data_IF_340072696660
#
_entry.id   IF_340072696660
#
_cell.length_a   1.000
_cell.length_b   1.000
_cell.length_c   1.000
_cell.angle_alpha   90.00
_cell.angle_beta   90.00
_cell.angle_gamma   90.00
#
_symmetry.space_group_name_H-M   'P 1'
#
loop_
_entity.id
_entity.type
_entity.pdbx_description
1 polymer ?
#
# COMPACT_ATOMS: atom_id res chain seq x y z
N UNK A 1 -10.06 -38.57 -60.72
CA UNK A 1 -11.11 -37.09 -60.04
C UNK A 1 -10.51 -36.43 -59.21
N UNK A 2 -10.12 -35.52 -58.70
CA UNK A 2 -10.03 -34.65 -57.88
C UNK A 2 -8.38 -34.84 -57.08
N UNK A 3 -7.23 -34.21 -56.76
CA UNK A 3 -7.75 -32.82 -56.79
C UNK A 3 -6.20 -32.52 -55.63
N UNK A 4 -5.20 -31.08 -55.80
CA UNK A 4 -4.25 -31.45 -55.18
C UNK A 4 -4.11 -30.61 -53.46
N UNK A 5 -3.16 -30.83 -52.43
CA UNK A 5 -2.80 -30.01 -51.72
C UNK A 5 -3.46 -28.71 -50.85
N UNK A 6 -3.00 -29.33 -49.58
CA UNK A 6 -3.19 -28.04 -48.46
C UNK A 6 -3.16 -28.43 -46.80
N UNK A 7 -1.46 -28.13 -46.57
CA UNK A 7 -1.32 -27.99 -45.35
C UNK A 7 -1.78 -26.82 -44.67
N UNK A 8 -2.34 -26.82 -43.48
CA UNK A 8 -2.99 -25.35 -42.75
C UNK A 8 -2.66 -26.11 -41.11
N UNK A 9 -1.42 -25.49 -40.78
CA UNK A 9 -0.99 -25.35 -39.74
C UNK A 9 -1.68 -24.54 -38.72
N UNK A 10 -2.67 -24.58 -37.52
CA UNK A 10 -3.11 -23.42 -36.71
C UNK A 10 -2.47 -23.38 -35.29
N UNK A 11 -1.37 -22.28 -36.07
CA UNK A 11 -0.62 -21.59 -34.79
C UNK A 11 -2.39 -20.58 -34.10
N UNK A 12 -2.82 -20.94 -32.92
CA UNK A 12 -3.88 -19.61 -32.43
C UNK A 12 -2.57 -18.89 -31.66
N UNK A 13 -2.77 -17.97 -32.18
CA UNK A 13 -2.18 -16.21 -31.50
C UNK A 13 -3.33 -16.32 -30.44
N UNK A 14 -2.71 -16.65 -28.79
CA UNK A 14 -3.29 -15.47 -27.88
C UNK A 14 -3.32 -14.21 -27.97
N UNK A 15 -4.38 -13.69 -28.30
CA UNK A 15 -4.23 -11.94 -28.34
C UNK A 15 -4.43 -11.36 -26.92
N UNK A 16 -3.50 -10.77 -26.29
CA UNK A 16 -3.17 -9.98 -25.08
C UNK A 16 -3.96 -9.23 -25.52
N UNK A 17 -4.85 -8.63 -24.98
CA UNK A 17 -6.38 -7.74 -24.94
C UNK A 17 -5.35 -6.65 -23.75
N UNK A 18 -4.72 -5.95 -24.67
CA UNK A 18 -3.78 -4.16 -24.56
C UNK A 18 -4.78 -3.32 -24.19
N UNK A 19 -5.02 -2.85 -22.88
CA UNK A 19 -5.32 -1.79 -22.67
C UNK A 19 -5.81 -0.61 -23.62
N UNK A 20 -6.70 -0.17 -24.20
CA UNK A 20 -6.67 0.79 -25.40
C UNK A 20 -6.17 2.10 -24.44
N UNK A 21 -4.82 2.56 -25.15
CA UNK A 21 -4.20 4.28 -24.58
C UNK A 21 -5.45 4.95 -25.60
N UNK A 22 -5.99 5.80 -25.14
CA UNK A 22 -6.69 6.85 -25.75
C UNK A 22 -5.77 7.89 -25.88
N UNK A 23 -5.63 7.82 -26.74
CA UNK A 23 -4.28 9.18 -27.48
C UNK A 23 -5.51 9.97 -27.49
N UNK A 24 -5.00 11.34 -26.91
CA UNK A 24 -5.81 12.88 -27.57
C UNK A 24 -5.49 13.32 -28.38
N UNK A 25 -6.28 14.09 -29.08
CA UNK A 25 -6.38 14.50 -30.20
C UNK A 25 -5.10 15.05 -30.73
N UNK A 26 -3.96 15.60 -29.97
CA UNK A 26 -2.75 16.29 -30.54
C UNK A 26 -1.11 14.74 -29.86
N UNK A 27 -1.96 13.54 -29.26
CA UNK A 27 -1.33 12.53 -29.35
C UNK A 27 -0.32 12.98 -28.50
N UNK A 28 -0.72 13.98 -27.69
CA UNK A 28 -0.13 13.95 -26.00
C UNK A 28 -0.98 12.36 -24.96
N UNK A 29 -0.54 11.84 -24.52
CA UNK A 29 -0.87 10.70 -23.00
C UNK A 29 -1.93 11.75 -21.97
N UNK A 30 -3.25 11.39 -22.36
CA UNK A 30 -4.07 11.46 -21.52
C UNK A 30 -4.14 10.98 -19.97
N UNK A 31 -3.89 11.86 -19.34
CA UNK A 31 -2.80 12.25 -17.80
C UNK A 31 -4.12 12.76 -16.87
N UNK A 32 -3.65 12.91 -15.73
CA UNK A 32 -4.70 13.13 -14.39
C UNK A 32 -5.80 12.75 -14.08
N UNK A 33 -6.39 13.43 -13.74
CA UNK A 33 -7.88 13.28 -13.74
C UNK A 33 -8.81 13.35 -14.82
N UNK A 34 -8.10 13.47 -16.17
CA UNK A 34 -8.94 13.33 -17.53
C UNK A 34 -8.72 11.65 -17.54
N UNK A 35 -7.92 11.11 -17.14
CA UNK A 35 -7.63 9.75 -17.23
C UNK A 35 -9.28 8.66 -16.91
N UNK A 36 -9.53 7.69 -18.23
CA UNK A 36 -10.07 6.67 -18.07
C UNK A 36 -11.55 7.90 -17.56
N UNK A 37 -11.75 8.10 -18.67
CA UNK A 37 -13.22 9.14 -18.11
C UNK A 37 -14.33 7.79 -18.49
N UNK A 38 -15.68 8.13 -17.48
CA UNK A 38 -16.80 7.19 -17.18
C UNK A 38 -17.14 7.65 -18.25
N UNK A 39 -18.35 7.26 -19.09
CA UNK A 39 -18.58 7.55 -20.29
C UNK A 39 -20.45 7.88 -19.72
N UNK A 40 -20.59 9.25 -20.06
CA UNK A 40 -22.07 9.58 -19.68
C UNK A 40 -22.47 11.01 -21.05
N UNK A 41 -22.00 10.42 -21.84
CA UNK A 41 -22.18 11.09 -23.54
C UNK A 41 -20.73 11.01 -24.41
N UNK A 42 -20.55 12.37 -24.72
CA UNK A 42 -19.95 12.80 -25.62
C UNK A 42 -18.52 12.81 -24.37
N UNK A 43 -16.87 12.36 -24.72
CA UNK A 43 -16.29 12.90 -23.91
C UNK A 43 -15.48 13.85 -23.07
N UNK A 44 -16.28 15.08 -23.94
CA UNK A 44 -16.34 16.28 -23.42
C UNK A 44 -17.39 16.56 -22.04
N UNK A 45 -18.46 15.89 -22.31
CA UNK A 45 -19.39 16.18 -21.34
C UNK A 45 -18.89 15.50 -20.15
N UNK A 46 -18.20 14.04 -20.30
CA UNK A 46 -17.47 13.48 -19.07
C UNK A 46 -16.32 14.45 -19.02
N UNK A 47 -15.70 14.74 -19.29
CA UNK A 47 -14.57 15.88 -18.81
C UNK A 47 -15.67 16.90 -18.01
N UNK A 48 -16.00 17.82 -18.50
CA UNK A 48 -16.95 18.94 -17.35
C UNK A 48 -17.47 18.48 -16.67
N UNK A 49 -18.34 17.37 -16.85
CA UNK A 49 -18.73 16.24 -15.31
C UNK A 49 -17.65 16.18 -14.40
N UNK A 50 -17.02 15.56 -14.45
CA UNK A 50 -16.13 14.90 -13.93
C UNK A 50 -15.43 15.92 -12.79
N UNK A 51 -15.11 17.63 -13.48
CA UNK A 51 -14.20 18.67 -13.20
C UNK A 51 -15.04 19.39 -12.04
N UNK A 52 -16.21 19.68 -12.49
CA UNK A 52 -17.26 20.33 -11.82
C UNK A 52 -17.79 19.37 -10.52
N UNK A 53 -17.19 18.09 -10.53
CA UNK A 53 -17.43 17.66 -8.88
C UNK A 53 -16.21 17.77 -8.23
N UNK A 54 -15.04 17.53 -8.97
CA UNK A 54 -13.66 17.77 -8.50
C UNK A 54 -13.58 19.39 -7.74
N UNK A 55 -14.47 20.21 -8.41
CA UNK A 55 -14.14 21.72 -8.33
C UNK A 55 -15.12 21.79 -6.95
N UNK A 56 -15.64 21.06 -6.58
CA UNK A 56 -16.79 21.31 -5.54
C UNK A 56 -15.63 20.18 -4.02
N UNK A 57 -15.18 19.99 -4.28
CA UNK A 57 -13.91 18.58 -3.38
C UNK A 57 -13.10 20.48 -2.78
N UNK A 58 -13.16 21.44 -3.78
CA UNK A 58 -12.14 22.58 -3.81
C UNK A 58 -10.86 22.24 -4.94
N UNK A 59 -10.78 21.74 -5.51
CA UNK A 59 -9.77 21.55 -6.81
C UNK A 59 -10.24 22.64 -7.26
N UNK A 60 -8.60 23.86 -7.78
CA UNK A 60 -8.65 24.87 -8.61
C UNK A 60 -8.53 24.29 -10.27
N UNK A 61 -8.34 24.16 -11.08
CA UNK A 61 -7.89 24.34 -12.62
C UNK A 61 -6.61 24.21 -12.82
N UNK A 62 -5.89 24.93 -12.11
CA UNK A 62 -4.08 24.48 -12.09
C UNK A 62 -4.09 23.17 -11.47
N UNK A 63 -4.87 22.69 -9.88
CA UNK A 63 -4.87 21.71 -9.51
C UNK A 63 -5.09 20.28 -10.49
N UNK A 64 -6.30 20.52 -10.86
CA UNK A 64 -6.92 19.55 -12.23
C UNK A 64 -6.02 18.81 -13.31
N UNK A 65 -5.02 19.97 -13.66
CA UNK A 65 -3.82 19.83 -14.77
C UNK A 65 -3.11 19.25 -14.48
N UNK A 66 -2.69 18.72 -12.92
CA UNK A 66 -1.68 17.57 -12.33
C UNK A 66 -1.58 16.17 -12.74
N UNK A 67 -0.33 15.51 -13.00
CA UNK A 67 -1.08 13.93 -12.55
C UNK A 67 -1.38 13.74 -11.30
N UNK A 68 -2.57 12.87 -11.14
CA UNK A 68 -2.25 12.49 -9.67
C UNK A 68 -2.01 11.52 -9.54
N UNK A 69 -1.42 11.43 -8.12
CA UNK A 69 -0.65 10.48 -7.55
C UNK A 69 -1.64 10.19 -6.20
N UNK A 70 -2.44 8.44 -6.58
CA UNK A 70 -3.10 7.95 -5.64
C UNK A 70 -2.28 7.70 -4.47
N UNK A 71 -2.89 7.82 -2.98
CA UNK A 71 -2.13 7.31 -1.80
C UNK A 71 -2.80 5.88 -1.48
N UNK A 72 -2.42 4.95 -1.54
CA UNK A 72 -3.68 3.71 -1.22
C UNK A 72 -3.50 3.27 0.72
N UNK A 73 -4.17 4.10 0.95
CA UNK A 73 -3.73 3.95 3.01
C UNK A 73 -4.64 2.56 3.33
N UNK A 74 -3.80 1.75 3.70
CA UNK A 74 -3.94 0.81 4.32
C UNK A 74 -4.54 1.01 6.50
N UNK A 75 -4.57 2.06 6.71
CA UNK A 75 -4.77 2.60 8.13
C UNK A 75 -6.33 2.31 8.58
N UNK A 76 -5.99 2.00 9.55
CA UNK A 76 -7.51 1.46 10.31
C UNK A 76 -7.44 1.42 11.75
N UNK A 77 -8.38 1.87 12.94
CA UNK A 77 -8.68 1.33 14.18
C UNK A 77 -7.93 0.36 14.73
N UNK A 78 -9.26 -0.70 13.95
CA UNK A 78 -8.11 -2.40 14.22
C UNK A 78 -6.72 -2.67 13.62
N UNK A 79 -6.01 -1.64 13.23
CA UNK A 79 -4.76 -2.03 12.90
C UNK A 79 -3.44 -1.33 13.35
N UNK A 80 -3.47 -1.64 14.41
CA UNK A 80 -2.33 -1.23 15.67
C UNK A 80 -1.08 -0.61 15.08
N UNK A 81 -0.58 -2.04 13.64
CA UNK A 81 0.87 -1.48 13.59
C UNK A 81 0.66 -0.44 12.29
N UNK A 82 -0.65 0.50 12.32
CA UNK A 82 -0.26 0.90 11.25
C UNK A 82 -1.38 2.67 12.08
N UNK A 83 -0.51 2.51 13.52
CA UNK A 83 -1.38 3.89 14.39
C UNK A 83 -1.24 5.25 13.82
N UNK A 84 0.28 5.01 13.39
CA UNK A 84 0.91 6.38 12.88
C UNK A 84 0.79 6.83 11.34
N UNK A 85 -0.25 5.63 10.45
CA UNK A 85 -0.37 6.23 9.06
C UNK A 85 -0.62 7.49 8.64
N UNK A 86 -2.16 8.41 9.74
CA UNK A 86 -2.38 9.71 9.78
C UNK A 86 -1.29 10.61 9.17
N UNK A 87 -0.23 10.60 10.14
CA UNK A 87 1.24 11.05 10.06
C UNK A 87 1.95 11.20 8.55
N UNK A 88 1.86 9.48 8.19
CA UNK A 88 2.86 9.24 7.31
C UNK A 88 2.10 9.48 6.28
N UNK A 89 0.75 9.80 5.64
CA UNK A 89 -0.08 10.48 5.25
C UNK A 89 0.07 11.06 4.36
N UNK A 90 -0.02 12.63 5.66
CA UNK A 90 0.15 13.99 5.02
C UNK A 90 1.81 14.21 4.83
N UNK A 91 2.83 13.59 5.10
CA UNK A 91 4.65 13.35 4.81
C UNK A 91 4.53 12.83 3.19
N UNK A 92 3.52 12.14 2.35
CA UNK A 92 3.84 11.37 1.49
C UNK A 92 2.17 12.62 -0.10
N UNK A 93 1.79 13.46 1.06
CA UNK A 93 0.78 14.01 0.37
C UNK A 93 1.85 15.59 0.43
N UNK A 94 2.70 15.59 1.01
CA UNK A 94 3.38 16.77 1.16
C UNK A 94 4.14 16.74 -0.52
N UNK A 95 5.35 15.42 0.18
CA UNK A 95 6.50 15.25 -1.37
C UNK A 95 5.76 15.12 -2.58
N UNK A 96 4.43 15.18 -2.90
CA UNK A 96 3.70 14.83 -3.70
C UNK A 96 3.38 16.24 -4.71
N UNK A 97 2.54 17.08 -3.45
CA UNK A 97 2.26 18.19 -4.08
C UNK A 97 3.76 18.96 -3.91
N UNK A 98 5.22 18.62 -3.55
CA UNK A 98 6.53 19.79 -3.75
C UNK A 98 6.57 19.03 -5.30
N UNK A 99 6.64 18.04 -5.53
CA UNK A 99 6.86 17.56 -7.03
C UNK A 99 6.13 17.74 -7.66
N UNK A 100 4.97 18.86 -7.68
CA UNK A 100 3.85 19.04 -8.55
C UNK A 100 2.91 18.28 -9.01
N UNK A 101 2.47 17.28 -8.51
CA UNK A 101 1.44 16.04 -8.27
C UNK A 101 0.11 16.22 -7.48
N UNK A 102 -1.05 16.04 -7.92
CA UNK A 102 -2.25 16.01 -7.57
C UNK A 102 -2.59 14.97 -6.36
N UNK A 103 -2.19 14.95 -4.67
CA UNK A 103 -2.07 14.02 -4.31
C UNK A 103 -3.85 13.46 -4.27
N UNK A 104 -4.34 12.10 -4.23
CA UNK A 104 -5.52 11.86 -4.09
C UNK A 104 -5.31 10.30 -2.73
N UNK A 105 -5.88 10.76 -2.01
CA UNK A 105 -5.53 9.53 -0.60
C UNK A 105 -6.78 8.84 -1.09
N UNK A 106 -7.05 7.43 -0.87
CA UNK A 106 -8.26 6.56 -1.18
C UNK A 106 -7.44 5.13 0.12
N UNK A 107 -8.16 4.42 0.85
CA UNK A 107 -8.74 3.55 1.40
C UNK A 107 -8.67 2.13 0.93
N UNK A 108 -7.84 1.24 1.41
CA UNK A 108 -7.75 -0.42 0.91
C UNK A 108 -7.75 -1.08 1.90
N UNK A 109 -8.22 -2.28 1.63
CA UNK A 109 -8.97 -3.45 3.01
C UNK A 109 -7.82 -3.13 3.82
N UNK A 110 -7.65 -2.85 5.45
CA UNK A 110 -6.60 -3.25 6.41
C UNK A 110 -6.96 -4.66 6.78
N UNK A 111 -5.59 -5.54 7.01
CA UNK A 111 -5.61 -6.73 7.39
C UNK A 111 -4.88 -6.58 8.79
N UNK A 112 -5.08 -6.10 10.09
CA UNK A 112 -4.76 -6.55 11.42
C UNK A 112 -4.42 -8.04 11.84
N UNK A 113 -3.14 -8.49 11.70
CA UNK A 113 -2.31 -9.75 12.13
C UNK A 113 -3.38 -10.79 13.11
N UNK A 114 -3.92 -9.94 14.54
CA UNK A 114 -4.21 -10.19 15.18
C UNK A 114 -5.58 -9.98 15.90
N UNK A 115 -6.15 -9.46 14.75
CA UNK A 115 -7.98 -9.32 15.09
C UNK A 115 -8.46 -9.58 13.65
N UNK A 116 -7.88 -10.41 12.75
CA UNK A 116 -8.47 -11.10 12.10
C UNK A 116 -8.62 -12.88 12.11
N UNK A 117 -9.67 -13.28 11.96
CA UNK A 117 -9.76 -14.83 12.00
C UNK A 117 -10.48 -15.41 10.75
N UNK A 118 -10.29 -16.45 10.41
CA UNK A 118 -8.84 -17.52 10.75
C UNK A 118 -7.73 -17.16 10.68
N UNK A 119 -7.32 -16.36 9.94
CA UNK A 119 -6.22 -15.43 9.45
C UNK A 119 -6.05 -14.68 8.87
N UNK A 120 -5.37 -13.40 9.17
CA UNK A 120 -4.80 -12.38 7.90
C UNK A 120 -4.34 -12.86 6.87
N UNK A 121 -3.68 -14.03 6.40
CA UNK A 121 -3.27 -14.94 5.38
C UNK A 121 -4.36 -15.12 4.23
N UNK A 122 -5.75 -15.39 5.04
CA UNK A 122 -7.02 -15.28 4.16
C UNK A 122 -7.33 -14.87 2.86
N UNK A 123 -6.62 -13.54 3.47
CA UNK A 123 -8.02 -12.08 2.96
C UNK A 123 -6.37 -11.32 2.15
N UNK A 124 -5.44 -11.61 2.27
CA UNK A 124 -3.80 -11.33 1.23
C UNK A 124 -4.64 -10.89 -0.09
N UNK A 125 -5.27 -11.98 -0.77
CA UNK A 125 -5.52 -12.15 -2.00
C UNK A 125 -6.27 -11.36 -2.31
N UNK A 126 -7.92 -11.17 -1.14
CA UNK A 126 -8.33 -9.84 -1.36
C UNK A 126 -8.11 -8.60 -1.62
N UNK A 127 -7.18 -8.24 -0.67
CA UNK A 127 -6.89 -7.01 -0.78
C UNK A 127 -5.94 -6.64 -2.26
N UNK A 128 -5.15 -7.53 -2.10
CA UNK A 128 -4.59 -7.41 -3.69
C UNK A 128 -5.24 -7.35 -4.78
N UNK A 129 -6.65 -8.01 -5.20
CA UNK A 129 -7.35 -7.78 -6.03
C UNK A 129 -8.46 -6.45 -5.43
N UNK A 130 -8.48 -5.81 -4.45
CA UNK A 130 -9.07 -4.64 -4.61
C UNK A 130 -8.48 -3.47 -4.67
N UNK A 131 -7.02 -3.77 -4.03
CA UNK A 131 -6.11 -2.68 -4.30
C UNK A 131 -6.29 -2.89 -5.95
N UNK A 132 -5.83 -3.66 -6.56
CA UNK A 132 -5.56 -3.91 -7.90
C UNK A 132 -6.94 -2.75 -8.91
N UNK A 133 -7.94 -3.86 -8.63
CA UNK A 133 -9.20 -2.82 -9.32
C UNK A 133 -9.05 -1.25 -8.70
N UNK A 134 -9.16 -0.51 -7.93
CA UNK A 134 -9.11 0.49 -7.35
C UNK A 134 -8.13 1.03 -8.12
N UNK A 135 -6.69 1.06 -8.50
CA UNK A 135 -5.70 1.66 -9.04
C UNK A 135 -6.02 1.93 -10.62
N UNK A 136 -6.17 0.40 -11.37
CA UNK A 136 -7.34 0.49 -12.23
C UNK A 136 -8.12 1.59 -13.02
N UNK A 137 -8.89 1.47 -12.22
CA UNK A 137 -10.12 1.84 -12.41
C UNK A 137 -10.38 3.94 -11.93
N UNK A 138 -9.66 4.11 -11.49
CA UNK A 138 -9.35 5.46 -11.09
C UNK A 138 -8.66 6.20 -11.30
N UNK A 139 -8.25 7.61 -11.84
CA UNK A 139 -7.60 8.33 -12.69
C UNK A 139 -6.32 8.83 -12.02
N UNK A 140 -5.32 7.67 -11.70
CA UNK A 140 -4.46 7.66 -11.37
C UNK A 140 -3.11 7.35 -12.36
N UNK A 141 -2.02 8.22 -12.41
CA UNK A 141 -0.94 8.17 -13.04
C UNK A 141 0.33 7.53 -12.33
N UNK A 142 -0.31 7.46 -10.95
CA UNK A 142 1.09 6.57 -10.03
C UNK A 142 0.47 6.85 -9.01
N UNK A 143 1.01 5.59 -7.98
CA UNK A 143 0.32 5.32 -6.30
C UNK A 143 1.87 4.73 -5.90
N UNK A 144 1.76 5.61 -4.85
CA UNK A 144 2.23 5.33 -3.25
C UNK A 144 1.30 4.13 -2.48
N UNK A 145 1.91 3.05 -2.45
CA UNK A 145 1.18 2.04 -1.71
C UNK A 145 1.99 2.43 0.04
N UNK A 146 0.82 2.61 0.80
CA UNK A 146 0.88 2.50 1.96
C UNK A 146 0.81 1.18 2.83
N UNK A 147 1.68 0.38 3.01
CA UNK A 147 1.74 -1.21 3.81
C UNK A 147 1.82 -1.03 5.52
N UNK A 148 2.16 -2.32 5.70
CA UNK A 148 3.31 -2.40 7.16
C UNK A 148 3.09 -3.56 7.76
N UNK A 149 1.76 -4.00 8.05
CA UNK A 149 1.55 -5.30 8.62
C UNK A 149 1.92 -6.63 8.03
N UNK A 150 2.10 -7.39 8.49
CA UNK A 150 2.20 -8.69 7.63
C UNK A 150 2.08 -9.19 6.24
N UNK A 151 0.86 -9.01 6.16
CA UNK A 151 0.23 -9.38 4.32
C UNK A 151 -0.38 -8.13 3.97
N UNK A 152 0.01 -6.77 4.19
CA UNK A 152 -0.36 -5.41 3.84
C UNK A 152 0.23 -5.35 2.37
N UNK A 153 1.96 -5.63 3.02
CA UNK A 153 3.41 -5.02 1.97
C UNK A 153 2.67 -6.29 0.47
N UNK A 154 2.76 -7.93 1.05
CA UNK A 154 2.66 -8.48 -0.31
C UNK A 154 1.67 -7.99 -1.29
N UNK A 155 0.78 -8.02 -0.58
CA UNK A 155 -0.68 -7.66 -1.13
C UNK A 155 -0.68 -6.68 -2.22
N UNK A 156 -0.39 -5.63 -1.59
CA UNK A 156 0.01 -4.00 -2.24
C UNK A 156 1.17 -4.54 -3.54
N UNK A 157 1.91 -5.01 -3.14
CA UNK A 157 2.94 -6.01 -4.64
C UNK A 157 2.75 -6.39 -5.27
N UNK A 158 1.34 -7.40 -5.07
CA UNK A 158 1.00 -7.95 -5.85
C UNK A 158 -0.35 -7.04 -6.54
N UNK A 159 -0.58 -6.62 -6.04
CA UNK A 159 -1.65 -5.30 -6.91
C UNK A 159 -0.51 -4.66 -7.49
N UNK A 160 -0.08 -4.18 -7.02
CA UNK A 160 0.88 -3.04 -8.30
C UNK A 160 1.52 -3.87 -9.15
N UNK A 161 2.31 -4.44 -9.68
CA UNK A 161 2.69 -5.58 -10.42
C UNK A 161 1.36 -5.70 -11.44
N UNK A 162 0.20 -6.57 -11.02
CA UNK A 162 -0.67 -6.44 -11.89
C UNK A 162 -1.71 -5.11 -12.41
N UNK A 163 -1.46 -3.87 -11.83
CA UNK A 163 -1.89 -2.87 -12.48
C UNK A 163 -1.03 -2.53 -13.23
N UNK A 164 0.06 -2.22 -13.12
CA UNK A 164 0.81 -2.10 -14.48
C UNK A 164 0.70 -0.62 -14.65
N UNK A 165 0.42 0.30 -13.14
CA UNK A 165 0.98 1.30 -12.83
C UNK A 165 2.23 1.72 -12.21
N UNK A 166 2.69 2.67 -12.51
CA UNK A 166 4.02 3.38 -11.42
C UNK A 166 3.54 3.24 -10.40
N UNK A 167 4.01 2.19 -9.14
CA UNK A 167 4.61 2.27 -7.80
C UNK A 167 5.33 2.35 -7.06
N UNK A 168 5.09 2.84 -5.90
CA UNK A 168 6.53 2.96 -4.84
C UNK A 168 5.55 2.57 -3.47
N UNK A 169 6.13 1.81 -2.66
CA UNK A 169 5.76 0.88 -1.35
C UNK A 169 6.66 2.04 -0.24
N UNK A 170 5.39 2.38 0.71
CA UNK A 170 6.27 3.20 1.40
C UNK A 170 5.32 2.36 2.74
N UNK A 171 6.22 1.45 3.72
CA UNK A 171 6.29 0.78 4.54
C UNK A 171 5.75 1.96 6.02
N UNK A 172 4.81 1.46 6.93
CA UNK A 172 4.76 2.39 8.29
C UNK A 172 5.80 1.92 9.42
N UNK A 173 6.71 1.47 9.17
CA UNK A 173 8.17 0.68 9.78
C UNK A 173 7.91 0.43 11.14
N UNK A 174 8.68 -0.14 11.94
CA UNK A 174 8.41 -0.95 13.06
C UNK A 174 8.86 0.00 13.91
N UNK A 175 8.04 -0.84 15.54
CA UNK A 175 7.98 -0.18 16.65
C UNK A 175 9.51 -0.03 17.26
N UNK A 176 9.59 0.62 18.18
CA UNK A 176 10.65 0.69 19.17
C UNK A 176 10.51 -0.28 20.35
N UNK A 177 11.39 -1.17 20.13
CA UNK A 177 11.73 -1.97 20.93
C UNK A 177 11.49 -1.31 22.62
N UNK A 178 10.59 -2.43 23.38
CA UNK A 178 10.84 -2.25 25.06
C UNK A 178 11.62 -2.47 25.63
N UNK A 179 11.08 -2.52 27.60
CA UNK A 179 12.00 -2.83 28.11
C UNK A 179 11.61 -3.46 29.60
N UNK A 180 11.66 -4.47 30.06
CA UNK A 180 11.11 -4.88 31.49
C UNK A 180 12.74 -5.53 32.24
N UNK A 181 12.35 -4.62 33.45
CA UNK A 181 13.97 -4.84 34.56
C UNK A 181 14.89 -5.22 33.68
N UNK A 182 15.03 -4.57 32.98
CA UNK A 182 16.80 -3.87 31.96
C UNK A 182 16.72 -5.04 31.01
N UNK A 183 15.82 -6.18 30.59
CA UNK A 183 15.90 -6.63 29.87
C UNK A 183 15.01 -6.23 28.46
N UNK A 184 15.70 -5.92 27.45
CA UNK A 184 15.00 -5.77 25.78
C UNK A 184 14.46 -6.70 25.18
N UNK A 185 12.82 -6.18 24.88
CA UNK A 185 11.67 -7.11 24.56
C UNK A 185 11.49 -6.84 23.38
N UNK A 186 11.56 -7.63 22.34
CA UNK A 186 10.50 -7.70 21.29
C UNK A 186 9.37 -8.45 21.04
N UNK A 187 8.56 -8.07 19.99
CA UNK A 187 6.89 -8.82 19.70
C UNK A 187 7.39 -9.92 19.11
N UNK A 188 6.47 -10.62 19.69
CA UNK A 188 6.52 -12.00 18.89
C UNK A 188 7.05 -12.92 19.85
N UNK A 189 8.53 -12.74 19.34
CA UNK A 189 9.76 -13.51 20.57
C UNK A 189 9.31 -13.76 21.60
N UNK A 190 9.59 -12.41 22.55
CA UNK A 190 9.55 -12.23 23.76
C UNK A 190 7.93 -12.22 24.52
N UNK A 191 7.21 -12.19 23.75
CA UNK A 191 5.58 -12.61 23.66
C UNK A 191 5.74 -14.34 24.09
N UNK A 192 5.95 -14.56 23.28
CA UNK A 192 5.75 -16.68 23.40
C UNK A 192 7.11 -16.64 24.37
N UNK A 193 8.05 -16.29 24.54
CA UNK A 193 8.88 -16.86 25.76
C UNK A 193 8.23 -16.64 27.08
N UNK A 194 8.00 -15.60 27.14
CA UNK A 194 7.64 -14.90 28.71
C UNK A 194 5.84 -15.46 29.02
N UNK A 195 5.08 -15.88 27.80
CA UNK A 195 4.16 -16.37 28.37
C UNK A 195 4.31 -17.92 28.66
N UNK A 196 4.97 -18.26 28.22
CA UNK A 196 5.86 -19.95 28.73
C UNK A 196 6.35 -19.88 29.79
N UNK A 197 6.90 -18.90 29.96
CA UNK A 197 7.67 -18.74 32.11
C UNK A 197 6.40 -18.47 32.34
N UNK A 198 5.55 -17.54 32.11
CA UNK A 198 4.21 -17.54 33.18
C UNK A 198 3.68 -18.62 33.47
N UNK A 199 3.43 -19.51 32.51
CA UNK A 199 2.60 -20.89 32.35
C UNK A 199 3.37 -22.06 32.99
N UNK A 200 4.95 -21.77 33.04
CA UNK A 200 5.45 -22.84 33.76
C UNK A 200 5.35 -22.15 35.31
N UNK A 201 5.12 -21.09 35.82
CA UNK A 201 4.75 -20.82 37.11
C UNK A 201 6.06 -20.01 37.54
N UNK A 202 7.15 -19.62 36.45
CA UNK A 202 8.17 -18.69 36.98
C UNK A 202 7.60 -17.21 36.78
N UNK A 203 6.40 -16.88 36.40
CA UNK A 203 6.11 -15.69 36.31
C UNK A 203 4.75 -15.71 36.80
N UNK A 204 4.65 -14.84 37.94
CA UNK A 204 2.87 -14.50 38.41
C UNK A 204 2.33 -13.51 37.64
N UNK A 205 1.00 -13.40 37.79
CA UNK A 205 0.13 -12.47 37.36
C UNK A 205 0.15 -10.62 37.34
N UNK A 206 1.10 -10.51 38.35
CA UNK A 206 0.57 -9.23 38.07
C UNK A 206 2.44 -9.28 37.24
N UNK A 207 3.40 -10.17 37.31
CA UNK A 207 4.61 -10.14 36.19
C UNK A 207 4.18 -10.32 34.62
N UNK A 208 3.44 -11.15 34.65
CA UNK A 208 3.09 -11.00 33.01
C UNK A 208 2.39 -10.12 32.85
N UNK A 209 1.46 -9.45 33.53
CA UNK A 209 0.75 -7.34 33.49
C UNK A 209 1.93 -6.70 33.06
N UNK A 210 2.95 -6.81 33.71
CA UNK A 210 3.73 -5.93 33.68
C UNK A 210 4.59 -5.85 32.71
N UNK A 211 5.18 -7.24 31.95
CA UNK A 211 5.66 -7.48 30.63
C UNK A 211 4.89 -7.32 29.44
N UNK A 212 3.27 -7.46 29.40
CA UNK A 212 2.26 -6.86 28.73
C UNK A 212 2.47 -5.32 28.55
N UNK A 213 2.58 -4.77 29.49
CA UNK A 213 2.33 -3.26 29.53
C UNK A 213 4.04 -2.49 28.54
N UNK A 214 4.85 -3.61 28.35
CA UNK A 214 6.11 -3.00 28.94
C UNK A 214 6.82 -4.04 26.87
N UNK A 215 5.62 -4.53 26.42
CA UNK A 215 6.36 -5.13 25.11
C UNK A 215 6.00 -3.79 23.94
N UNK A 216 4.78 -3.46 23.85
CA UNK A 216 4.29 -2.72 22.75
C UNK A 216 4.13 -1.47 22.79
N UNK A 217 4.78 -0.25 23.19
CA UNK A 217 4.99 0.66 23.45
C UNK A 217 4.83 1.75 22.78
N UNK A 218 5.12 1.65 21.67
CA UNK A 218 4.87 2.27 20.23
C UNK A 218 3.79 1.99 18.87
N UNK A 219 4.11 2.92 18.35
CA UNK A 219 3.30 2.64 16.96
C UNK A 219 4.32 1.87 16.01
N UNK A 220 3.48 1.05 15.23
CA UNK A 220 4.36 1.04 14.30
C UNK A 220 3.94 -1.20 14.13
N UNK A 221 4.62 -2.04 12.80
CA UNK A 221 5.19 -3.15 13.08
C UNK A 221 5.54 -3.49 14.19
N UNK A 222 5.62 -5.33 14.25
CA UNK A 222 6.61 -6.00 14.84
C UNK A 222 7.64 -6.00 14.93
N UNK A 223 8.81 -5.22 15.99
CA UNK A 223 10.38 -4.82 16.31
C UNK A 223 10.97 -6.00 15.95
N UNK A 224 10.35 -6.99 15.19
CA UNK A 224 12.02 -8.19 15.44
C UNK A 224 11.49 -8.59 13.40
N UNK A 225 12.42 -9.22 13.91
CA UNK A 225 12.61 -9.82 12.40
C UNK A 225 11.44 -10.96 11.48
N UNK A 226 10.41 -10.80 11.92
CA UNK A 226 9.32 -11.14 11.48
C UNK A 226 9.01 -10.99 10.26
N UNK A 227 7.37 -11.24 9.78
CA UNK A 227 7.17 -10.69 8.32
C UNK A 227 6.96 -9.51 7.85
N UNK A 228 6.68 -8.95 8.56
CA UNK A 228 6.54 -7.14 8.15
C UNK A 228 7.88 -6.61 8.13
N UNK A 229 8.78 -6.43 8.85
CA UNK A 229 10.18 -6.39 9.10
C UNK A 229 11.21 -6.83 7.47
N UNK A 230 10.41 -7.83 7.09
CA UNK A 230 11.07 -9.18 6.03
C UNK A 230 10.80 -8.55 5.05
N UNK A 231 9.13 -8.40 4.73
CA UNK A 231 8.39 -7.94 3.71
C UNK A 231 8.76 -6.53 3.10
N UNK A 232 9.81 -5.80 4.40
CA UNK A 232 9.56 -4.25 4.24
C UNK A 232 10.99 -4.99 3.26
N UNK A 233 12.17 -5.24 4.04
CA UNK A 233 13.37 -5.55 3.42
C UNK A 233 13.49 -6.02 2.15
N UNK A 234 12.34 -7.04 1.58
CA UNK A 234 11.89 -7.63 0.48
C UNK A 234 11.36 -6.44 -0.65
N UNK A 235 10.87 -5.54 -0.36
CA UNK A 235 10.30 -4.31 -1.05
C UNK A 235 10.94 -3.63 -0.92
N UNK A 236 12.24 -2.98 -0.45
CA UNK A 236 13.13 -2.41 -1.13
C UNK A 236 14.56 -3.54 -1.73
N UNK A 237 14.74 -4.17 -1.59
CA UNK A 237 15.57 -5.19 -1.88
C UNK A 237 15.39 -5.12 -3.60
N UNK A 238 14.02 -5.46 -3.85
CA UNK A 238 13.57 -5.65 -5.10
C UNK A 238 13.14 -4.32 -5.97
N UNK A 239 13.46 -2.81 -5.20
CA UNK A 239 13.72 -1.90 -5.95
C UNK A 239 12.21 -1.55 -5.83
N UNK A 240 11.32 -1.72 -5.23
CA UNK A 240 9.46 -1.05 -5.15
C UNK A 240 9.66 -0.27 -4.16
N UNK A 241 10.68 0.05 -3.07
CA UNK A 241 10.55 1.35 -1.82
C UNK A 241 11.88 1.87 -1.97
N UNK A 242 11.62 3.10 -1.60
CA UNK A 242 12.87 3.94 -1.91
C UNK A 242 14.12 3.21 -0.56
N UNK A 243 15.33 2.71 -1.20
CA UNK A 243 16.52 2.82 -0.36
C UNK A 243 16.83 3.74 1.06
N UNK A 244 17.35 2.98 1.95
CA UNK A 244 17.08 3.16 3.12
C UNK A 244 15.81 3.16 3.79
N UNK A 245 15.07 3.13 3.94
CA UNK A 245 13.36 3.25 4.29
C UNK A 245 12.87 1.87 4.66
N UNK A 246 13.41 0.86 4.85
CA UNK A 246 12.66 -0.71 5.17
C UNK A 246 13.09 -0.60 7.03
N UNK A 247 14.33 0.09 7.52
CA UNK A 247 14.41 0.09 8.85
C UNK A 247 14.00 1.14 9.65
N UNK A 248 13.69 2.47 9.01
CA UNK A 248 13.08 3.73 9.60
C UNK A 248 11.64 3.17 10.65
N UNK A 249 12.06 3.85 11.69
CA UNK A 249 11.13 3.35 12.90
C UNK A 249 10.06 4.32 12.61
N UNK A 250 8.88 3.70 12.99
CA UNK A 250 7.61 4.57 12.71
C UNK A 250 7.25 5.56 13.48
N UNK A 251 8.01 5.74 14.71
CA UNK A 251 7.95 7.12 15.60
C UNK A 251 9.10 7.46 15.22
N UNK A 252 9.60 7.70 14.14
CA UNK A 252 10.88 8.59 13.95
C UNK A 252 10.99 9.70 12.69
N UNK A 253 11.26 10.56 13.23
CA UNK A 253 11.14 11.44 11.74
C UNK A 253 11.88 10.90 10.68
N UNK A 254 12.42 10.07 10.47
CA UNK A 254 13.09 9.25 9.23
C UNK A 254 11.91 8.47 8.33
N UNK A 255 11.16 7.97 8.93
CA UNK A 255 9.60 7.27 9.15
C UNK A 255 9.36 8.66 8.01
N UNK A 256 8.86 10.00 8.72
CA UNK A 256 8.30 10.80 8.06
C UNK A 256 8.89 11.32 7.05
N UNK A 257 10.44 11.57 7.17
CA UNK A 257 10.87 11.91 5.37
C UNK A 257 11.33 10.55 4.55
N UNK A 258 11.27 9.31 4.85
CA UNK A 258 10.96 8.55 3.88
C UNK A 258 9.62 8.87 3.12
N UNK A 259 8.62 8.90 3.50
CA UNK A 259 7.24 9.51 3.16
C UNK A 259 7.12 11.00 1.94
N UNK A 260 7.89 11.71 2.25
CA UNK A 260 8.03 13.02 1.40
C UNK A 260 9.09 12.71 0.36
N UNK A 261 10.02 11.30 0.14
CA UNK A 261 11.27 10.95 -0.90
C UNK A 261 10.22 9.70 -1.47
N UNK A 262 9.41 9.61 -1.58
CA UNK A 262 8.26 8.30 -2.20
C UNK A 262 7.49 8.95 -3.43
#
# INVERSE_FOLDING_TARGET
MTGPTSANGTTGAHGTTGATETSGADGARVQGVDRGLTSYGDPGFSRFLRRAFLASAGFDADDLDRPVVGIADTGSDYTTCHREMPGLVESVKRGVLEAGGLPLVFPTMSLPEILLSPTSMMFRNLLAMETEELVKAQPMDAVVLLGGCDKTVPAQLMAAVSADVPAVEVVAGPMLTGSWRGQRLGACTDCRGMWARHRAGELDEAEIADVRSALATTGGTCMVMGTASTMACVAEALGLSPAGTATAPAASGDRLRAGTTA
#
